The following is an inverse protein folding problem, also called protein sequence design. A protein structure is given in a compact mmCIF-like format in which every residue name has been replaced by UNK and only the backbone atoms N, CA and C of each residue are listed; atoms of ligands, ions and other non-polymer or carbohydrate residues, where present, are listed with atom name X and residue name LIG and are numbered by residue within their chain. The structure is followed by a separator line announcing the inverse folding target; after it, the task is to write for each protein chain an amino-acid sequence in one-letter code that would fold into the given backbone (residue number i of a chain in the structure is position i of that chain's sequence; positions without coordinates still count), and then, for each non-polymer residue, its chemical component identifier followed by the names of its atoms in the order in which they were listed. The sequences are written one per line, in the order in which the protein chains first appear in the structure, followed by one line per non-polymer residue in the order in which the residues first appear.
data_IF_991210026806
#
_entry.id   IF_991210026806
#
_cell.length_a   1.000
_cell.length_b   1.000
_cell.length_c   1.000
_cell.angle_alpha   90.00
_cell.angle_beta   90.00
_cell.angle_gamma   90.00
#
_symmetry.space_group_name_H-M   'P 1'
#
loop_
_entity.id
_entity.type
_entity.pdbx_description
1 polymer ?
#
# COMPACT_ATOMS: atom_id res chain seq x y z
N UNK A 1 -20.58 5.82 9.50
CA UNK A 1 -19.73 4.92 8.48
C UNK A 1 -19.79 5.48 6.93
N UNK A 2 -20.66 6.04 6.78
CA UNK A 2 -21.06 6.82 5.53
C UNK A 2 -20.12 6.78 4.81
N UNK A 3 -19.03 7.83 5.36
CA UNK A 3 -17.73 8.28 4.32
C UNK A 3 -16.64 7.87 4.93
N UNK A 4 -16.71 6.31 5.79
CA UNK A 4 -15.24 6.03 6.57
C UNK A 4 -14.57 5.38 5.49
N UNK A 5 -14.88 4.90 4.37
CA UNK A 5 -14.12 3.81 3.20
C UNK A 5 -12.94 5.27 2.53
N UNK A 6 -14.39 6.83 2.49
CA UNK A 6 -13.39 7.49 1.13
C UNK A 6 -12.13 7.91 2.38
N UNK A 7 -12.46 8.19 3.35
CA UNK A 7 -11.39 8.77 4.21
C UNK A 7 -10.54 7.99 4.59
N UNK A 8 -10.82 6.34 4.26
CA UNK A 8 -9.43 5.41 4.32
C UNK A 8 -8.86 5.36 3.03
N UNK A 9 -9.45 5.64 1.93
CA UNK A 9 -9.11 5.40 0.18
C UNK A 9 -7.92 6.62 -0.14
N UNK A 10 -8.69 8.01 0.63
CA UNK A 10 -7.75 9.14 0.65
C UNK A 10 -6.15 8.88 1.39
N UNK A 11 -6.60 8.19 2.53
CA UNK A 11 -5.43 8.24 3.28
C UNK A 11 -4.15 7.05 2.80
N UNK A 12 -4.82 6.07 2.25
CA UNK A 12 -4.22 5.01 1.20
C UNK A 12 -3.55 5.66 0.39
N UNK A 13 -4.27 6.63 -0.61
CA UNK A 13 -3.41 7.05 -2.06
C UNK A 13 -2.48 8.17 -1.29
N UNK A 14 -2.44 9.12 0.13
CA UNK A 14 -1.87 9.86 0.42
C UNK A 14 -0.54 9.00 0.89
N UNK A 15 -0.52 8.16 1.57
CA UNK A 15 0.45 6.86 2.33
C UNK A 15 1.21 6.44 1.14
N UNK A 16 0.85 6.16 -0.06
CA UNK A 16 1.40 5.94 -1.52
C UNK A 16 1.94 7.14 -1.88
N UNK A 17 1.66 8.24 -1.91
CA UNK A 17 2.22 9.12 -2.44
C UNK A 17 3.82 9.65 -1.52
N UNK A 18 3.66 9.61 -0.26
CA UNK A 18 4.47 9.29 0.58
C UNK A 18 5.58 8.06 0.44
N UNK A 19 5.18 7.08 0.22
CA UNK A 19 6.46 6.37 0.25
C UNK A 19 6.97 6.32 -1.01
N UNK A 20 6.39 6.42 -2.25
CA UNK A 20 7.08 6.19 -3.64
C UNK A 20 7.62 8.04 -4.05
N UNK A 21 7.72 9.02 -3.60
CA UNK A 21 7.85 10.37 -3.34
C UNK A 21 9.19 10.30 -2.72
N UNK A 22 8.51 10.59 -0.96
CA UNK A 22 9.13 11.29 0.13
C UNK A 22 10.19 10.18 0.02
N UNK A 23 9.70 8.84 1.18
CA UNK A 23 10.51 8.15 1.48
C UNK A 23 11.86 7.54 0.52
N UNK A 24 11.57 7.15 -0.72
CA UNK A 24 12.42 6.99 -2.06
C UNK A 24 13.52 8.24 -1.91
N UNK A 25 13.36 9.07 -1.96
CA UNK A 25 14.07 10.54 -1.79
C UNK A 25 14.65 10.75 -0.73
N UNK A 26 14.08 10.41 0.48
CA UNK A 26 14.39 10.85 1.71
C UNK A 26 15.90 9.54 1.92
N UNK A 27 15.58 8.75 1.88
CA UNK A 27 16.34 7.45 2.02
C UNK A 27 16.58 6.69 0.87
N UNK A 28 17.17 7.17 -0.04
CA UNK A 28 17.46 6.47 -1.51
C UNK A 28 18.59 5.32 -1.08
N UNK A 29 19.63 6.17 -0.71
CA UNK A 29 21.40 5.61 -0.36
C UNK A 29 20.86 4.30 0.67
N UNK A 30 19.78 4.11 1.53
CA UNK A 30 19.43 3.29 2.31
C UNK A 30 18.41 2.14 1.83
N UNK A 31 17.75 2.23 0.87
CA UNK A 31 17.43 1.51 0.11
C UNK A 31 17.88 1.04 -0.78
N UNK A 32 18.96 1.82 -1.82
CA UNK A 32 20.04 0.79 -2.79
C UNK A 32 20.81 -0.02 -1.79
N UNK A 33 21.24 0.00 -0.53
CA UNK A 33 22.00 -0.94 0.38
C UNK A 33 21.23 -1.84 0.53
N UNK A 34 20.13 -1.68 1.24
CA UNK A 34 18.66 -3.03 1.31
C UNK A 34 18.42 -3.64 0.50
N UNK A 35 18.63 -3.20 -0.69
CA UNK A 35 17.99 -4.26 -1.82
C UNK A 35 19.35 -4.76 -2.56
N UNK A 36 20.96 -4.01 -2.14
CA UNK A 36 21.43 -4.77 -2.57
C UNK A 36 21.84 -5.93 -1.51
N UNK A 37 21.73 -5.77 -0.28
CA UNK A 37 21.36 -7.08 0.84
C UNK A 37 20.65 -8.34 0.20
N UNK A 38 19.22 -7.55 0.22
CA UNK A 38 18.17 -8.49 -0.38
C UNK A 38 18.79 -9.68 -1.59
N UNK A 39 19.49 -8.65 -3.07
CA UNK A 39 19.39 -9.52 -3.87
C UNK A 39 21.11 -10.74 -3.45
N UNK A 40 21.23 -10.43 -2.38
CA UNK A 40 22.19 -11.41 -1.88
C UNK A 40 21.63 -12.48 -1.62
N UNK A 41 20.44 -12.70 -0.69
CA UNK A 41 19.65 -13.52 0.08
C UNK A 41 18.45 -13.75 -0.95
N UNK A 42 17.87 -13.63 -2.09
CA UNK A 42 17.15 -14.17 -2.73
C UNK A 42 17.54 -14.25 -4.07
N UNK A 43 17.04 -15.43 -4.70
CA UNK A 43 17.74 -15.48 -5.99
C UNK A 43 17.47 -15.36 -7.49
N UNK A 44 15.87 -14.10 -7.13
CA UNK A 44 15.33 -13.80 -8.41
C UNK A 44 15.16 -12.16 -8.44
N UNK A 45 14.70 -11.27 -9.86
CA UNK A 45 14.34 -10.13 -9.46
C UNK A 45 12.83 -10.52 -8.54
N UNK A 46 11.81 -11.16 -9.60
CA UNK A 46 10.29 -11.04 -8.80
C UNK A 46 10.52 -11.27 -7.09
N UNK A 47 10.97 -12.10 -6.51
CA UNK A 47 11.27 -12.65 -5.22
C UNK A 47 11.61 -11.00 -4.46
N UNK A 48 12.61 -10.23 -5.08
CA UNK A 48 13.37 -9.21 -4.48
C UNK A 48 11.72 -7.69 -4.79
N UNK A 49 11.32 -7.98 -5.84
CA UNK A 49 10.42 -7.18 -5.97
C UNK A 49 8.73 -7.26 -5.03
N UNK A 50 8.60 -8.73 -4.64
CA UNK A 50 7.84 -9.61 -3.51
C UNK A 50 8.25 -8.81 -1.85
N UNK A 51 9.48 -8.82 -1.99
CA UNK A 51 9.88 -8.27 -0.93
C UNK A 51 9.56 -6.43 -0.95
N UNK A 52 9.93 -6.25 -1.61
CA UNK A 52 9.62 -4.52 -1.65
C UNK A 52 8.39 -4.33 -1.76
N UNK A 53 7.01 -4.85 -2.14
CA UNK A 53 5.57 -4.96 -1.79
C UNK A 53 4.82 -5.35 -0.98
N UNK A 54 5.80 -6.65 -0.02
CA UNK A 54 5.39 -6.88 0.87
C UNK A 54 5.67 -5.34 2.26
N UNK A 55 7.03 -4.98 2.28
CA UNK A 55 7.45 -3.38 2.62
C UNK A 55 6.39 -2.45 2.30
N UNK A 56 6.25 -2.14 1.64
CA UNK A 56 5.19 -1.15 1.18
C UNK A 56 3.54 -1.57 1.89
N UNK A 57 3.13 -2.88 1.61
CA UNK A 57 1.97 -3.06 2.14
C UNK A 57 2.20 -3.14 4.29
N UNK A 58 3.24 -2.82 4.20
CA UNK A 58 3.42 -3.38 6.01
C UNK A 58 3.03 -1.64 6.14
N UNK A 59 4.05 -1.09 5.36
CA UNK A 59 3.97 0.68 5.72
C UNK A 59 2.96 1.25 5.86
N UNK A 60 1.67 0.78 4.82
CA UNK A 60 0.41 1.24 4.15
C UNK A 60 -0.16 0.51 5.50
N UNK A 61 -0.41 -0.56 6.06
CA UNK A 61 -0.76 -1.08 7.57
C UNK A 61 -0.13 0.09 8.56
N UNK A 62 0.88 0.10 8.87
CA UNK A 62 1.19 0.98 9.98
C UNK A 62 0.65 2.90 10.20
N UNK A 63 0.44 2.96 8.75
CA UNK A 63 -0.42 4.19 8.33
C UNK A 63 -1.10 4.57 8.74
N UNK A 64 -2.31 3.59 8.89
CA UNK A 64 -3.10 3.72 8.34
C UNK A 64 -3.83 3.39 10.01
N UNK A 65 -3.27 2.14 10.59
CA UNK A 65 -3.71 1.90 11.63
C UNK A 65 -3.31 3.24 12.76
N UNK A 66 -2.23 3.68 12.78
CA UNK A 66 -1.76 5.05 13.41
C UNK A 66 -2.89 5.85 13.37
N UNK A 67 -2.98 6.24 12.47
CA UNK A 67 -4.33 7.77 11.74
C UNK A 67 -5.65 7.78 11.96
N UNK A 68 -6.12 6.31 12.17
CA UNK A 68 -7.61 5.89 12.33
C UNK A 68 -7.41 5.25 13.89
N UNK A 69 -5.92 4.96 14.50
CA UNK A 69 -6.04 4.81 16.20
C UNK A 69 -7.21 5.94 16.83
N UNK A 70 -7.10 6.90 16.88
CA UNK A 70 -7.79 7.90 18.02
C UNK A 70 -9.15 7.84 17.70
N UNK A 71 -9.85 7.62 15.98
CA UNK A 71 -11.09 7.54 15.95
C UNK A 71 -11.51 6.66 16.28
N UNK A 72 -11.06 5.20 15.54
CA UNK A 72 -10.94 3.63 15.51
C UNK A 72 -10.79 2.99 16.64
N UNK A 73 -10.01 3.43 17.92
CA UNK A 73 -9.52 2.30 18.66
C UNK A 73 -8.71 1.26 18.06
N UNK A 74 -9.07 0.28 18.33
CA UNK A 74 -8.50 -1.31 18.24
C UNK A 74 -9.23 -1.34 16.85
N UNK A 75 -9.95 -1.12 16.36
CA UNK A 75 -10.76 -1.44 14.92
C UNK A 75 -9.94 -0.85 13.87
N UNK A 76 -8.89 0.35 14.09
CA UNK A 76 -8.29 0.61 13.24
C UNK A 76 -6.63 -0.56 12.49
N UNK A 77 -6.54 -1.58 13.66
CA UNK A 77 -5.95 -2.26 12.97
C UNK A 77 -6.50 -3.29 11.73
N UNK A 78 -7.86 -3.39 11.91
CA UNK A 78 -8.60 -4.44 11.20
C UNK A 78 -8.49 -3.59 10.12
N UNK A 79 -8.73 -2.04 9.48
CA UNK A 79 -8.58 -1.21 8.77
C UNK A 79 -7.08 -1.38 7.60
N UNK A 80 -6.29 -0.88 8.80
CA UNK A 80 -5.20 -1.13 8.26
C UNK A 80 -4.36 -2.72 7.60
N UNK A 81 -4.95 -3.86 8.14
CA UNK A 81 -4.73 -5.40 7.62
C UNK A 81 -5.18 -5.12 6.42
N UNK A 82 -6.27 -4.66 6.51
CA UNK A 82 -7.41 -4.86 5.35
C UNK A 82 -6.79 -3.86 3.98
N UNK A 83 -6.35 -2.93 4.42
CA UNK A 83 -5.35 -1.56 2.87
C UNK A 83 -4.74 -2.30 2.43
N UNK A 84 -3.53 -2.90 3.59
CA UNK A 84 -2.39 -3.39 3.29
C UNK A 84 -2.70 -4.51 2.26
N UNK A 85 -3.49 -5.28 2.46
CA UNK A 85 -3.67 -6.18 1.89
C UNK A 85 -4.47 -6.15 0.35
N UNK A 86 -5.16 -5.25 0.66
CA UNK A 86 -5.99 -4.56 -0.74
C UNK A 86 -4.75 -4.12 -1.61
N UNK A 87 -3.77 -3.48 -1.26
CA UNK A 87 -3.09 -2.94 -2.31
C UNK A 87 -1.94 -3.05 -2.29
N UNK A 88 -1.71 -4.07 -1.54
CA UNK A 88 -0.62 -5.30 -2.20
C UNK A 88 -1.10 -6.07 -3.30
N UNK A 89 -2.30 -6.67 -3.21
CA UNK A 89 -3.51 -7.44 -4.03
C UNK A 89 -3.18 -7.00 -5.43
N UNK A 90 -3.29 -5.36 -5.73
CA UNK A 90 -3.51 -4.52 -6.75
C UNK A 90 -2.06 -4.27 -7.31
N UNK A 91 -1.25 -4.47 -6.51
CA UNK A 91 0.67 -4.21 -7.13
C UNK A 91 0.64 -5.68 -7.42
N UNK A 92 0.53 -6.95 -6.64
CA UNK A 92 0.58 -8.62 -7.22
C UNK A 92 -0.43 -8.58 -8.92
N UNK A 93 -1.80 -7.81 -8.95
CA UNK A 93 -2.29 -8.18 -9.89
C UNK A 93 -1.75 -7.38 -11.29
N UNK A 94 -1.50 -6.03 -10.80
CA UNK A 94 -0.55 -5.15 -12.24
C UNK A 94 0.79 -5.49 -12.44
N UNK A 95 1.35 -6.29 -11.97
CA UNK A 95 2.81 -6.91 -12.16
C UNK A 95 2.68 -8.42 -12.78
N UNK A 96 1.61 -9.16 -12.13
CA UNK A 96 1.61 -10.16 -13.31
C UNK A 96 0.91 -10.39 -14.72
N UNK A 97 0.47 -8.85 -14.82
CA UNK A 97 -0.76 -8.91 -16.06
C UNK A 97 0.74 -8.16 -16.94
N UNK A 98 1.52 -7.66 -16.14
CA UNK A 98 2.86 -6.40 -17.03
C UNK A 98 2.41 -5.52 -17.51
N UNK A 99 1.40 -4.29 -17.29
CA UNK A 99 1.07 -3.40 -17.53
C UNK A 99 1.95 -2.54 -16.92
N UNK A 100 2.60 -1.64 -17.47
CA UNK A 100 3.13 0.09 -17.48
C UNK A 100 2.11 1.04 -17.76
N UNK A 101 1.76 1.33 -16.06
CA UNK A 101 1.17 2.58 -15.83
C UNK A 101 2.26 3.40 -15.71
N UNK A 102 1.96 4.80 -16.25
CA UNK A 102 1.80 6.02 -15.80
C UNK A 102 1.80 6.57 -14.44
N UNK A 103 2.59 6.85 -13.66
CA UNK A 103 2.50 7.47 -12.24
C UNK A 103 0.90 7.59 -11.87
N UNK A 104 0.47 8.52 -13.02
CA UNK A 104 -1.30 8.87 -12.28
C UNK A 104 -2.39 8.05 -12.93
N UNK A 105 -2.08 6.99 -13.49
CA UNK A 105 -2.78 6.17 -14.07
C UNK A 105 -2.86 4.28 -12.53
N UNK A 106 -1.79 4.74 -12.40
CA UNK A 106 -1.65 3.90 -11.46
C UNK A 106 -2.13 3.90 -10.40
N UNK A 107 -2.16 5.42 -9.80
CA UNK A 107 -2.52 6.04 -8.65
C UNK A 107 -4.13 5.94 -8.51
N UNK A 108 -4.78 6.37 -9.76
CA UNK A 108 -6.39 5.74 -10.29
C UNK A 108 -6.55 4.85 -10.06
N UNK A 109 -6.00 3.67 -10.20
CA UNK A 109 -6.26 2.53 -10.14
C UNK A 109 -6.52 2.23 -8.52
N UNK A 110 -5.03 2.19 -8.13
CA UNK A 110 -5.25 1.54 -6.77
C UNK A 110 -6.33 2.35 -5.86
N UNK A 111 -6.56 4.33 -5.83
CA UNK A 111 -7.85 4.76 -5.30
C UNK A 111 -9.24 4.26 -5.43
N UNK A 112 -9.13 4.23 -7.27
CA UNK A 112 -10.45 3.21 -7.34
C UNK A 112 -10.88 1.82 -6.64
N UNK A 113 -10.05 0.86 -6.76
CA UNK A 113 -10.30 -0.12 -6.21
C UNK A 113 -10.47 -0.25 -5.14
N UNK A 114 -9.68 -0.11 -4.39
CA UNK A 114 -9.70 0.48 -3.04
C UNK A 114 -10.58 0.93 -2.61
N UNK A 115 -11.14 1.85 -2.74
CA UNK A 115 -12.24 2.92 -2.81
C UNK A 115 -13.52 2.02 -2.47
N UNK A 116 -13.62 0.95 -3.91
CA UNK A 116 -14.91 0.43 -4.24
C UNK A 116 -14.54 -1.53 -2.98
N UNK A 117 -13.54 -1.59 -2.86
CA UNK A 117 -13.22 -2.92 -1.77
C UNK A 117 -13.66 -2.35 -0.52
N UNK A 118 -13.08 -0.69 -0.17
CA UNK A 118 -13.95 -0.57 1.41
C UNK A 118 -15.35 0.03 1.35
N UNK A 119 -15.60 0.46 0.44
CA UNK A 119 -17.14 0.88 -0.21
C UNK A 119 -17.93 -0.81 0.32
N UNK A 120 -17.72 -1.87 -0.18
CA UNK A 120 -18.84 -3.33 -0.36
C UNK A 120 -18.22 -3.87 1.18
N UNK A 121 -17.07 -3.66 1.87
CA UNK A 121 -16.99 -4.43 2.95
C UNK A 121 -17.49 -3.41 4.20
N UNK A 122 -17.93 -2.10 4.09
CA UNK A 122 -18.12 -1.32 5.43
C UNK A 122 -19.88 -1.06 4.38
N UNK A 123 -19.97 -1.21 3.80
CA UNK A 123 -21.57 -0.85 3.65
C UNK A 123 -22.62 -2.15 3.64
N UNK A 124 -21.68 -3.11 3.66
CA UNK A 124 -22.02 -4.79 4.48
C UNK A 124 -22.45 -4.84 5.94
N UNK A 125 -21.86 -3.82 6.59
CA UNK A 125 -21.72 -3.59 8.22
C UNK A 125 -22.16 -2.54 8.82
#
# INVERSE_FOLDING_TARGET
MELLWFYIAVVLAISDEIHSRVFWKLFFDFYVLFAGIIRKTVSSNIRMWLVHESMEAVFHFIVLSVIFFIPLGLFSFEIGVLGALIHMVIDIYHELVGTDYGWLYHRALHFTIESLFFIMILSGM
#
